data_IF_786951887735
#
_entry.id   IF_786951887735
#
_cell.length_a   1.000
_cell.length_b   1.000
_cell.length_c   1.000
_cell.angle_alpha   90.00
_cell.angle_beta   90.00
_cell.angle_gamma   90.00
#
_symmetry.space_group_name_H-M   'P 1'
#
loop_
_entity.id
_entity.type
_entity.pdbx_description
1 polymer ?
#
# COMPACT_ATOMS: atom_id res chain seq x y z
N UNK A 1 -17.19 -48.55 -53.26
CA UNK A 1 -15.78 -47.78 -53.88
C UNK A 1 -16.32 -46.15 -53.65
N UNK A 2 -15.15 -45.46 -53.19
CA UNK A 2 -14.86 -43.97 -53.24
C UNK A 2 -16.00 -43.33 -53.65
N UNK A 3 -16.05 -41.98 -52.62
CA UNK A 3 -15.23 -41.07 -52.34
C UNK A 3 -15.30 -40.11 -50.73
N UNK A 4 -14.45 -40.08 -50.47
CA UNK A 4 -14.29 -39.19 -49.11
C UNK A 4 -14.09 -38.04 -49.50
N UNK A 5 -15.14 -36.55 -49.64
CA UNK A 5 -14.67 -34.96 -50.21
C UNK A 5 -14.41 -34.58 -48.80
N UNK A 6 -13.10 -34.63 -48.49
CA UNK A 6 -12.51 -33.56 -47.51
C UNK A 6 -12.77 -32.13 -47.54
N UNK A 7 -13.67 -31.74 -46.92
CA UNK A 7 -13.66 -30.48 -46.73
C UNK A 7 -12.87 -30.08 -46.29
N UNK A 8 -12.02 -29.17 -46.63
CA UNK A 8 -11.00 -28.04 -45.92
C UNK A 8 -11.15 -26.73 -45.27
N UNK A 9 -11.40 -26.93 -43.99
CA UNK A 9 -11.85 -25.40 -43.57
C UNK A 9 -11.33 -24.30 -43.35
N UNK A 10 -11.96 -23.66 -44.62
CA UNK A 10 -11.39 -21.53 -44.83
C UNK A 10 -11.09 -21.28 -43.27
N UNK A 11 -9.96 -21.53 -42.63
CA UNK A 11 -9.83 -20.75 -41.19
C UNK A 11 -9.76 -19.59 -41.96
N UNK A 12 -10.28 -18.23 -42.15
CA UNK A 12 -10.42 -17.13 -41.85
C UNK A 12 -8.97 -16.33 -40.79
N UNK A 13 -8.03 -16.54 -41.69
CA UNK A 13 -7.37 -15.75 -39.99
C UNK A 13 -7.20 -14.33 -40.83
N UNK A 14 -8.36 -13.74 -40.02
CA UNK A 14 -8.31 -12.33 -39.30
C UNK A 14 -7.11 -12.32 -38.69
N UNK A 15 -6.04 -11.48 -39.57
CA UNK A 15 -5.07 -11.22 -38.98
C UNK A 15 -5.11 -10.32 -38.39
N UNK A 16 -5.75 -10.09 -37.40
CA UNK A 16 -6.44 -8.45 -36.27
C UNK A 16 -4.29 -7.86 -36.32
N UNK A 17 -4.58 -6.97 -37.52
CA UNK A 17 -3.91 -5.88 -37.21
C UNK A 17 -3.87 -4.88 -35.91
N UNK A 18 -3.12 -5.37 -34.85
CA UNK A 18 -3.26 -4.68 -34.05
C UNK A 18 -2.10 -3.18 -34.45
N UNK A 19 -2.82 -2.23 -34.55
CA UNK A 19 -2.23 -0.98 -34.89
C UNK A 19 -1.88 -1.03 -33.56
N UNK A 20 -1.04 -0.70 -33.57
CA UNK A 20 0.26 -0.68 -32.50
C UNK A 20 0.10 1.33 -32.41
N UNK A 21 -0.90 1.94 -32.34
CA UNK A 21 -1.17 3.24 -32.64
C UNK A 21 0.12 3.64 -30.92
N UNK A 22 1.22 3.93 -31.54
CA UNK A 22 1.82 5.00 -30.37
C UNK A 22 0.96 5.62 -29.91
N UNK A 23 0.64 6.25 -28.73
CA UNK A 23 -0.06 7.15 -28.36
C UNK A 23 0.87 8.32 -28.23
N UNK A 24 1.49 8.57 -28.98
CA UNK A 24 2.77 9.75 -28.79
C UNK A 24 2.13 11.14 -28.26
N UNK A 25 3.01 11.39 -27.17
CA UNK A 25 2.46 12.46 -26.37
C UNK A 25 2.47 13.53 -27.45
N UNK A 26 1.23 14.47 -27.31
CA UNK A 26 0.72 15.34 -27.95
C UNK A 26 1.94 16.44 -27.42
N UNK A 27 2.44 17.13 -28.27
CA UNK A 27 3.60 18.22 -28.18
C UNK A 27 3.76 19.25 -27.90
N UNK A 28 4.16 20.43 -27.25
CA UNK A 28 4.08 21.73 -27.10
C UNK A 28 3.36 22.30 -26.49
N UNK A 29 2.92 23.71 -26.69
CA UNK A 29 2.23 24.42 -25.78
C UNK A 29 1.12 24.25 -25.74
N UNK A 30 0.39 24.48 -24.40
CA UNK A 30 -1.31 23.81 -24.29
C UNK A 30 -1.46 25.46 -24.06
N UNK A 31 -0.84 26.32 -23.18
CA UNK A 31 -1.13 27.73 -23.54
C UNK A 31 -0.28 29.01 -24.07
N UNK A 32 -0.40 29.73 -24.15
CA UNK A 32 0.44 30.93 -24.94
C UNK A 32 -0.13 32.10 -25.21
N UNK A 33 0.28 33.43 -25.36
CA UNK A 33 0.19 34.44 -25.37
C UNK A 33 1.12 34.70 -27.22
N UNK A 34 0.68 35.81 -27.94
CA UNK A 34 1.58 36.63 -28.62
C UNK A 34 2.19 37.68 -28.12
N UNK A 35 3.55 37.69 -28.69
CA UNK A 35 4.14 38.86 -28.08
C UNK A 35 4.86 39.24 -29.65
N UNK A 36 4.72 40.33 -30.10
CA UNK A 36 5.21 40.75 -31.43
C UNK A 36 4.90 39.59 -32.48
N UNK A 37 5.76 39.17 -33.20
CA UNK A 37 6.24 38.14 -34.03
C UNK A 37 5.81 36.54 -33.39
N UNK A 38 6.35 36.61 -31.92
CA UNK A 38 6.46 35.35 -31.19
C UNK A 38 5.57 34.83 -30.70
N UNK A 39 5.17 33.73 -30.42
CA UNK A 39 4.45 33.07 -29.28
C UNK A 39 5.40 32.87 -28.25
N UNK A 40 4.83 33.43 -26.94
CA UNK A 40 5.24 32.86 -25.17
C UNK A 40 4.73 31.58 -25.06
N UNK A 41 5.21 30.94 -24.84
CA UNK A 41 4.57 29.74 -24.20
C UNK A 41 4.06 30.00 -22.39
N UNK A 42 3.20 29.79 -21.94
CA UNK A 42 2.62 29.78 -20.85
C UNK A 42 2.63 28.97 -19.95
N UNK A 43 2.15 27.72 -20.69
CA UNK A 43 2.00 26.60 -20.20
C UNK A 43 2.25 25.46 -21.04
N UNK A 44 3.23 24.57 -20.69
CA UNK A 44 3.31 23.09 -21.62
C UNK A 44 2.49 22.02 -21.37
N UNK A 45 2.36 21.10 -22.49
CA UNK A 45 0.84 19.96 -22.69
C UNK A 45 1.66 18.66 -21.37
N UNK A 46 0.76 18.40 -20.71
CA UNK A 46 1.07 17.32 -19.66
C UNK A 46 2.02 16.86 -20.44
N UNK A 47 3.18 16.17 -19.19
CA UNK A 47 4.51 15.81 -19.47
C UNK A 47 5.41 16.44 -20.26
N UNK A 48 5.43 17.43 -21.01
CA UNK A 48 6.19 17.93 -21.51
C UNK A 48 7.22 19.42 -20.84
N UNK A 49 8.30 19.16 -21.55
CA UNK A 49 9.35 20.26 -20.39
C UNK A 49 9.28 21.35 -21.53
N UNK A 50 9.61 22.71 -21.02
CA UNK A 50 9.47 23.88 -21.59
C UNK A 50 11.10 23.71 -22.22
N UNK A 51 11.67 24.31 -23.59
CA UNK A 51 12.90 24.44 -23.92
C UNK A 51 13.37 25.86 -24.21
N UNK A 52 12.21 26.84 -24.69
CA UNK A 52 12.17 27.62 -24.85
C UNK A 52 11.09 28.85 -24.14
N UNK A 53 11.55 29.85 -24.13
CA UNK A 53 10.20 30.20 -23.75
C UNK A 53 8.84 31.13 -24.43
N UNK A 54 9.82 31.53 -25.42
CA UNK A 54 8.93 32.47 -26.55
C UNK A 54 9.76 32.06 -27.66
N UNK A 55 9.03 31.33 -28.91
CA UNK A 55 9.51 31.57 -30.56
C UNK A 55 8.53 31.69 -31.31
N UNK A 56 8.85 31.36 -32.62
CA UNK A 56 7.79 31.40 -33.78
C UNK A 56 6.87 30.31 -33.84
N UNK A 57 7.14 28.79 -33.29
CA UNK A 57 6.43 27.80 -33.40
C UNK A 57 6.20 27.18 -32.08
N UNK A 58 4.68 27.55 -31.89
CA UNK A 58 4.27 27.04 -30.32
C UNK A 58 4.77 24.90 -30.00
N UNK A 59 4.58 24.51 -31.00
CA UNK A 59 5.19 23.16 -30.86
C UNK A 59 6.48 22.58 -30.65
N UNK A 60 7.42 23.57 -31.08
CA UNK A 60 8.91 23.60 -30.51
C UNK A 60 9.28 24.44 -29.35
N UNK A 61 8.21 24.99 -28.52
CA UNK A 61 8.76 25.70 -27.50
C UNK A 61 8.72 24.58 -26.18
N UNK A 62 8.07 23.49 -26.12
CA UNK A 62 7.57 22.66 -25.48
C UNK A 62 8.10 21.07 -25.92
N UNK A 63 8.58 20.05 -25.48
CA UNK A 63 9.04 18.63 -25.96
C UNK A 63 8.85 17.63 -25.00
N UNK A 64 8.36 16.17 -25.17
CA UNK A 64 8.07 15.68 -24.41
C UNK A 64 9.26 14.92 -23.52
N UNK A 65 9.01 14.43 -22.07
CA UNK A 65 9.91 13.93 -21.19
C UNK A 65 9.84 12.58 -22.26
N UNK A 66 11.77 12.34 -21.43
CA UNK A 66 12.36 11.34 -21.53
C UNK A 66 11.47 10.14 -20.90
N UNK A 67 12.14 8.69 -21.85
CA UNK A 67 11.51 7.79 -20.51
C UNK A 67 11.92 7.74 -19.37
N UNK A 68 11.58 6.80 -18.62
CA UNK A 68 12.03 7.07 -17.03
C UNK A 68 12.15 8.79 -16.38
N UNK A 69 11.29 9.27 -17.05
CA UNK A 69 11.05 11.09 -16.85
C UNK A 69 9.91 11.67 -16.49
N UNK A 70 9.68 12.62 -16.07
CA UNK A 70 8.30 13.00 -15.72
C UNK A 70 8.19 14.10 -15.15
N UNK A 71 7.16 14.76 -15.46
CA UNK A 71 6.96 16.73 -15.24
C UNK A 71 5.75 17.06 -14.80
N UNK A 72 5.09 17.79 -13.92
CA UNK A 72 3.97 17.97 -13.24
C UNK A 72 3.38 19.77 -13.42
N UNK A 73 4.62 20.42 -13.98
CA UNK A 73 4.87 21.72 -13.85
C UNK A 73 5.23 22.04 -15.29
N UNK A 74 5.47 23.71 -15.54
CA UNK A 74 6.35 24.05 -16.42
C UNK A 74 7.43 24.44 -16.13
N UNK A 75 8.13 23.71 -16.04
CA UNK A 75 9.94 23.81 -16.16
C UNK A 75 10.92 23.32 -17.44
N UNK A 76 12.16 23.73 -17.18
CA UNK A 76 12.88 23.28 -18.34
C UNK A 76 13.14 22.41 -18.11
N UNK A 77 13.39 21.22 -17.64
CA UNK A 77 13.83 19.63 -16.96
C UNK A 77 12.60 19.10 -16.26
N UNK A 78 12.98 17.42 -16.69
CA UNK A 78 11.86 16.87 -16.34
C UNK A 78 12.59 15.82 -15.29
N UNK A 79 12.29 15.67 -14.04
CA UNK A 79 12.36 14.89 -12.73
C UNK A 79 12.75 13.50 -13.23
N UNK A 80 13.51 12.56 -12.30
CA UNK A 80 13.36 10.99 -12.57
C UNK A 80 12.14 10.36 -12.14
N UNK A 81 12.02 9.34 -12.38
CA UNK A 81 10.92 8.38 -12.05
C UNK A 81 11.22 8.06 -10.54
N UNK A 82 10.32 8.30 -9.62
CA UNK A 82 10.88 7.49 -8.35
C UNK A 82 10.67 6.12 -8.48
N UNK A 83 12.05 4.97 -7.72
CA UNK A 83 12.58 3.36 -7.61
C UNK A 83 11.48 3.24 -6.28
N UNK A 84 10.50 2.52 -6.88
CA UNK A 84 10.28 1.65 -5.36
C UNK A 84 11.02 0.29 -5.31
N UNK A 85 11.88 0.49 -4.19
CA UNK A 85 12.93 0.09 -3.57
C UNK A 85 12.64 -0.91 -2.53
N UNK A 86 13.21 -1.84 -2.00
CA UNK A 86 13.32 -3.06 -0.65
C UNK A 86 11.79 -2.83 -0.19
N UNK A 87 11.46 -2.83 0.56
CA UNK A 87 10.04 -3.38 1.19
C UNK A 87 8.89 -2.02 0.71
N UNK A 88 8.96 -1.85 -0.68
CA UNK A 88 8.24 -1.26 -1.53
C UNK A 88 7.55 -1.94 -2.37
N UNK A 89 6.51 -1.32 -3.22
CA UNK A 89 6.06 -2.09 -4.55
C UNK A 89 5.65 -1.17 -5.43
N UNK A 90 5.46 -0.81 -6.48
CA UNK A 90 5.15 -0.38 -7.46
C UNK A 90 3.75 -0.34 -7.96
N UNK A 91 2.76 0.77 -7.25
CA UNK A 91 1.53 0.91 -6.71
C UNK A 91 0.90 1.27 -8.41
N UNK A 92 1.75 2.72 -9.06
CA UNK A 92 1.01 2.99 -10.61
C UNK A 92 2.57 3.25 -10.96
N UNK A 93 2.63 2.84 -12.33
CA UNK A 93 4.32 3.28 -12.88
C UNK A 93 4.03 4.74 -13.27
N UNK A 94 5.31 4.81 -13.25
CA UNK A 94 5.68 6.38 -14.05
C UNK A 94 5.16 6.49 -15.13
N UNK A 95 4.93 8.24 -15.18
CA UNK A 95 4.76 8.21 -17.12
C UNK A 95 5.03 9.38 -17.01
N UNK A 96 5.37 9.64 -18.16
CA UNK A 96 5.91 11.53 -18.64
C UNK A 96 4.66 13.06 -17.91
N UNK A 97 3.90 12.57 -17.80
CA UNK A 97 2.93 13.54 -16.92
C UNK A 97 3.12 12.84 -15.16
N UNK A 98 3.70 11.76 -14.72
CA UNK A 98 3.16 11.79 -13.46
C UNK A 98 4.19 11.09 -12.73
N UNK A 99 4.77 10.90 -11.38
CA UNK A 99 5.62 10.34 -11.05
C UNK A 99 5.41 8.59 -10.57
N UNK A 100 6.03 8.19 -10.67
CA UNK A 100 5.92 6.52 -9.91
C UNK A 100 4.89 6.79 -8.29
N UNK A 101 3.93 5.66 -8.17
CA UNK A 101 3.21 5.53 -7.12
C UNK A 101 3.78 4.28 -6.56
N UNK A 102 4.81 4.50 -5.13
CA UNK A 102 5.10 3.22 -4.52
C UNK A 102 3.82 2.60 -3.04
N UNK A 103 3.58 2.01 -2.95
CA UNK A 103 2.93 1.41 -1.89
C UNK A 103 3.99 0.17 -0.95
N UNK A 104 3.56 0.07 0.15
CA UNK A 104 4.47 -0.83 0.92
C UNK A 104 4.19 -2.83 0.88
N UNK A 105 4.27 -3.40 0.85
CA UNK A 105 4.30 -4.90 0.86
C UNK A 105 3.83 -5.11 2.13
N UNK A 106 2.96 -6.33 2.16
CA UNK A 106 2.57 -6.75 3.23
C UNK A 106 3.11 -7.15 4.39
N UNK A 107 2.60 -7.05 5.95
CA UNK A 107 3.25 -6.45 6.95
C UNK A 107 3.54 -5.49 7.19
N UNK A 108 4.28 -4.69 6.44
CA UNK A 108 4.71 -2.96 6.05
C UNK A 108 3.13 -1.89 5.50
N UNK A 109 3.63 -0.50 6.44
CA UNK A 109 2.77 0.65 6.24
C UNK A 109 3.43 1.57 6.24
N UNK A 110 2.70 2.60 5.06
CA UNK A 110 3.59 3.81 4.78
C UNK A 110 3.96 4.71 6.03
N UNK A 111 5.00 5.17 6.03
CA UNK A 111 5.50 5.61 7.06
C UNK A 111 5.61 7.50 7.01
N UNK A 112 5.11 7.62 5.81
CA UNK A 112 3.99 9.66 5.67
C UNK A 112 3.59 9.23 4.92
N UNK A 113 2.48 10.19 4.05
CA UNK A 113 1.84 10.35 3.26
C UNK A 113 1.65 9.69 1.79
N UNK A 114 3.32 10.41 1.37
CA UNK A 114 3.77 9.66 0.08
C UNK A 114 4.40 8.78 0.42
N UNK A 115 4.71 7.56 1.31
CA UNK A 115 4.66 6.51 1.12
C UNK A 115 6.29 6.13 0.54
N UNK A 116 6.90 7.62 1.03
CA UNK A 116 8.74 7.33 0.30
C UNK A 116 9.45 6.22 0.76
N UNK A 117 8.68 5.67 2.19
CA UNK A 117 9.05 4.53 3.17
C UNK A 117 8.37 3.77 4.09
N UNK A 118 8.55 2.48 3.90
CA UNK A 118 8.01 1.57 5.09
C UNK A 118 8.55 1.28 6.46
N UNK A 119 7.70 1.54 6.85
CA UNK A 119 8.07 0.44 8.12
C UNK A 119 6.79 -0.27 8.57
N UNK A 120 7.31 -1.11 9.22
CA UNK A 120 6.73 -2.62 9.76
C UNK A 120 5.60 -2.34 10.48
N UNK A 121 4.82 -3.03 10.00
CA UNK A 121 3.09 -2.63 10.57
C UNK A 121 3.25 -3.21 12.18
N UNK A 122 3.17 -2.67 13.09
CA UNK A 122 2.92 -3.50 14.93
C UNK A 122 2.05 -3.95 15.23
N UNK A 123 1.73 -4.91 15.59
CA UNK A 123 1.03 -5.70 16.38
C UNK A 123 0.49 -5.36 17.41
N UNK A 124 -1.03 -5.63 17.70
CA UNK A 124 -1.26 -5.46 19.57
C UNK A 124 -0.26 -6.36 20.54
N UNK A 125 0.28 -5.22 21.37
CA UNK A 125 1.40 -5.37 22.36
C UNK A 125 2.68 -4.97 22.09
N UNK A 126 2.32 -4.65 20.84
CA UNK A 126 4.07 -3.44 20.04
C UNK A 126 3.89 -2.39 19.92
N UNK A 127 4.91 -1.45 19.88
CA UNK A 127 4.99 -0.26 19.31
C UNK A 127 6.08 0.26 18.64
N UNK A 128 5.89 0.95 17.50
CA UNK A 128 7.41 1.50 16.60
C UNK A 128 8.25 1.81 17.51
N UNK A 129 9.15 2.01 16.69
CA UNK A 129 10.34 2.32 17.03
C UNK A 129 11.07 3.51 16.27
N UNK A 130 12.10 4.11 16.65
CA UNK A 130 12.89 5.05 15.36
C UNK A 130 13.49 4.50 14.47
N UNK A 131 13.95 3.13 14.55
CA UNK A 131 14.35 2.12 13.27
C UNK A 131 13.28 1.67 12.69
N UNK A 132 12.29 2.22 12.45
CA UNK A 132 11.38 2.06 11.48
C UNK A 132 10.83 0.36 11.59
N UNK A 133 10.87 0.09 13.04
CA UNK A 133 10.54 -1.24 13.35
C UNK A 133 9.38 -1.39 14.46
N UNK A 134 9.42 -2.23 14.79
CA UNK A 134 8.56 -2.57 16.09
C UNK A 134 9.08 -3.32 17.05
N UNK A 135 8.53 -2.86 18.38
CA UNK A 135 9.11 -3.67 20.14
C UNK A 135 8.13 -4.13 20.83
N UNK A 136 7.61 -5.08 21.50
CA UNK A 136 6.81 -5.43 22.62
C UNK A 136 7.13 -4.34 23.68
N UNK A 137 5.53 -4.16 24.04
CA UNK A 137 5.62 -3.28 25.23
C UNK A 137 6.20 -3.07 26.48
N UNK A 138 7.04 -2.52 26.93
CA UNK A 138 7.57 -2.26 28.33
C UNK A 138 6.77 -2.76 29.35
N UNK A 139 7.27 -3.15 30.46
CA UNK A 139 6.55 -4.01 31.57
C UNK A 139 6.03 -2.50 32.06
N UNK A 140 4.63 -2.58 32.47
CA UNK A 140 3.92 -1.51 32.72
C UNK A 140 3.04 -0.57 32.02
N UNK A 141 3.41 -1.49 30.64
CA UNK A 141 1.79 -0.72 29.40
C UNK A 141 1.92 -1.97 28.70
N UNK A 142 1.01 -1.50 27.77
CA UNK A 142 0.11 -2.25 26.72
C UNK A 142 -0.41 -1.20 25.52
N UNK A 143 -0.68 -2.07 24.43
CA UNK A 143 -1.37 -1.67 23.55
C UNK A 143 -2.22 -2.24 22.71
N UNK A 144 -3.52 -1.89 22.72
CA UNK A 144 -4.78 -2.44 22.29
C UNK A 144 -5.18 -2.33 20.61
N UNK A 145 -3.74 -1.55 20.24
CA UNK A 145 -4.48 -1.44 18.88
C UNK A 145 -2.73 -1.79 17.87
N UNK A 146 -3.42 -1.84 16.55
CA UNK A 146 -2.43 -2.02 15.74
C UNK A 146 -1.58 -1.04 15.42
N UNK A 147 -0.41 -0.91 15.55
CA UNK A 147 0.36 0.41 14.76
C UNK A 147 -0.01 1.31 16.15
N UNK A 148 0.23 1.34 16.86
CA UNK A 148 -0.04 2.13 17.82
C UNK A 148 1.09 2.48 18.99
N UNK A 149 1.02 3.51 19.80
CA UNK A 149 2.34 3.98 21.08
C UNK A 149 1.58 2.69 22.29
N UNK A 150 2.70 2.39 23.22
CA UNK A 150 2.35 1.84 24.32
C UNK A 150 1.66 2.91 25.48
N UNK A 151 0.25 2.51 26.01
CA UNK A 151 0.01 3.05 27.29
C UNK A 151 0.35 2.73 28.10
N UNK A 152 0.30 3.35 29.33
CA UNK A 152 0.86 2.99 31.11
C UNK A 152 -0.82 2.37 31.22
N UNK A 153 -0.26 1.57 32.07
CA UNK A 153 -1.41 0.60 32.98
C UNK A 153 -2.22 1.54 33.86
N UNK A 154 -3.28 1.14 33.87
CA UNK A 154 -4.23 2.13 35.32
C UNK A 154 -3.18 1.35 36.74
N UNK A 155 -2.87 2.15 37.09
CA UNK A 155 -2.55 2.45 38.79
C UNK A 155 -3.21 2.62 39.84
N UNK A 156 -4.46 2.93 39.85
CA UNK A 156 -5.60 3.51 41.09
C UNK A 156 -7.07 2.53 40.65
N UNK A 157 -7.42 2.22 41.92
CA UNK A 157 -8.89 1.75 41.89
C UNK A 157 -9.45 2.39 42.83
N UNK A 158 -10.90 2.75 42.39
CA UNK A 158 -12.14 2.92 43.53
C UNK A 158 -12.42 1.96 44.66
N UNK A 159 -12.65 2.69 45.70
CA UNK A 159 -12.48 2.01 47.36
C UNK A 159 -13.60 1.06 47.00
N UNK A 160 -13.22 -0.25 48.12
CA UNK A 160 -13.77 -1.85 47.89
C UNK A 160 -13.08 -2.20 46.25
N UNK A 161 -12.33 -1.86 45.68
CA UNK A 161 -11.84 -2.62 44.43
C UNK A 161 -10.67 -3.35 44.34
N UNK A 162 -9.92 -4.19 43.68
CA UNK A 162 -8.34 -4.94 43.68
C UNK A 162 -8.10 -4.25 42.40
N UNK A 163 -6.52 -4.00 42.07
CA UNK A 163 -6.20 -3.78 40.76
C UNK A 163 -5.57 -5.37 40.34
N UNK A 164 -6.05 -5.79 38.77
CA UNK A 164 -5.61 -6.88 38.40
C UNK A 164 -4.57 -6.53 37.11
N UNK A 165 -3.84 -6.63 37.87
CA UNK A 165 -2.66 -6.47 36.13
C UNK A 165 -3.33 -6.76 34.83
N UNK A 166 -2.76 -5.92 34.15
CA UNK A 166 -3.10 -6.43 32.58
C UNK A 166 -1.70 -6.95 31.90
N UNK A 167 -1.75 -7.26 30.88
CA UNK A 167 -0.68 -7.64 29.96
C UNK A 167 -0.12 -6.68 28.72
N UNK A 168 0.44 -6.93 27.70
CA UNK A 168 1.18 -6.23 26.81
C UNK A 168 -0.49 -5.89 25.96
N UNK A 169 -1.00 -6.84 25.67
CA UNK A 169 -2.21 -6.25 24.77
C UNK A 169 -3.31 -5.38 25.77
N UNK A 170 -3.79 -5.46 27.28
CA UNK A 170 -4.74 -5.25 28.00
C UNK A 170 -4.45 -4.27 29.29
N UNK A 171 -5.13 -3.61 29.52
CA UNK A 171 -4.45 -2.72 30.24
C UNK A 171 -5.23 -3.04 31.92
N UNK A 172 -4.65 -2.96 32.86
CA UNK A 172 -5.56 -3.41 34.23
C UNK A 172 -6.84 -2.92 34.64
N UNK A 173 -7.05 -3.99 34.92
CA UNK A 173 -8.79 -3.60 35.60
C UNK A 173 -8.97 -3.65 36.71
N UNK A 174 -10.19 -3.39 37.53
CA UNK A 174 -10.30 -3.06 38.66
C UNK A 174 -11.02 -4.14 38.74
N UNK A 175 -11.45 -5.00 39.63
CA UNK A 175 -12.37 -5.83 40.42
C UNK A 175 -12.84 -5.64 41.98
N UNK A 176 -14.36 -5.72 42.00
CA UNK A 176 -14.59 -5.80 43.39
C UNK A 176 -14.18 -7.15 43.63
N UNK A 177 -14.04 -7.28 45.23
CA UNK A 177 -13.35 -7.87 45.80
C UNK A 177 -14.69 -9.26 46.24
N UNK A 178 -16.04 -8.86 46.12
CA UNK A 178 -16.78 -10.27 45.86
C UNK A 178 -16.39 -10.90 44.99
N UNK A 179 -16.55 -10.57 43.89
CA UNK A 179 -15.97 -10.90 42.00
C UNK A 179 -15.08 -11.99 41.99
N UNK A 180 -13.73 -11.26 42.95
CA UNK A 180 -12.58 -12.53 43.40
C UNK A 180 -13.02 -13.83 43.56
N UNK A 181 -14.29 -14.21 44.21
CA UNK A 181 -14.60 -14.68 44.96
C UNK A 181 -15.23 -16.10 44.10
N UNK A 182 -16.05 -14.81 43.05
CA UNK A 182 -16.72 -15.90 41.73
C UNK A 182 -15.70 -15.92 40.25
N UNK A 183 -14.73 -15.12 40.17
CA UNK A 183 -14.06 -16.18 39.01
C UNK A 183 -12.98 -16.94 39.71
N UNK A 184 -12.67 -17.08 40.90
CA UNK A 184 -11.91 -18.70 41.38
C UNK A 184 -12.81 -19.92 41.25
N UNK A 185 -14.34 -19.94 41.41
CA UNK A 185 -15.52 -20.51 40.95
C UNK A 185 -15.42 -20.95 39.14
N UNK A 186 -15.80 -19.96 38.61
CA UNK A 186 -15.49 -20.05 37.20
C UNK A 186 -14.32 -20.76 36.56
N UNK A 187 -13.11 -20.76 36.82
CA UNK A 187 -11.98 -21.56 36.90
C UNK A 187 -11.88 -22.69 37.45
N UNK A 188 -12.64 -23.12 37.88
CA UNK A 188 -12.81 -24.70 38.82
C UNK A 188 -14.38 -25.55 37.82
N UNK A 189 -14.63 -25.16 37.15
CA UNK A 189 -15.69 -25.90 36.49
C UNK A 189 -15.34 -25.62 34.80
N UNK A 190 -14.22 -26.08 34.18
CA UNK A 190 -14.17 -25.97 32.56
C UNK A 190 -13.52 -27.97 33.03
N UNK A 191 -14.81 -28.74 32.71
CA UNK A 191 -14.16 -30.18 32.71
C UNK A 191 -13.52 -30.65 31.46
N UNK A 192 -12.16 -30.74 31.58
CA UNK A 192 -11.27 -31.20 30.75
C UNK A 192 -12.25 -32.13 29.68
N UNK A 193 -12.24 -31.93 28.59
CA UNK A 193 -12.96 -33.04 27.49
C UNK A 193 -11.82 -33.46 27.15
N UNK A 194 -11.69 -35.15 27.70
CA UNK A 194 -10.65 -35.73 27.12
C UNK A 194 -10.92 -36.29 26.29
N UNK A 195 -9.92 -36.77 25.49
CA UNK A 195 -10.36 -36.79 24.04
C UNK A 195 -10.82 -38.81 24.10
N UNK A 196 -11.85 -38.96 23.58
CA UNK A 196 -12.21 -40.62 23.36
C UNK A 196 -11.84 -41.07 23.29
N UNK A 197 -11.43 -42.52 23.65
CA UNK A 197 -10.49 -43.29 22.67
C UNK A 197 -11.01 -44.24 21.30
N UNK A 198 -10.68 -43.64 20.20
CA UNK A 198 -11.16 -44.06 19.13
C UNK A 198 -10.47 -45.70 18.82
N UNK A 199 -11.90 -46.34 19.45
CA UNK A 199 -11.89 -47.80 18.91
C UNK A 199 -11.65 -48.23 17.84
N UNK A 200 -10.57 -48.38 16.91
CA UNK A 200 -10.54 -49.06 15.63
C UNK A 200 -11.06 -50.68 15.60
N UNK A 201 -11.98 -50.75 15.11
CA UNK A 201 -13.36 -51.87 15.22
C UNK A 201 -12.34 -52.60 13.49
N UNK A 202 -11.52 -53.46 13.69
CA UNK A 202 -11.06 -54.38 12.67
C UNK A 202 -12.39 -55.27 12.42
N UNK A 203 -12.72 -55.03 10.72
CA UNK A 203 -13.46 -56.20 10.18
C UNK A 203 -13.36 -55.70 8.83
N UNK A 204 -12.97 -56.40 7.87
CA UNK A 204 -13.52 -57.93 7.35
C UNK A 204 -14.05 -57.98 5.97
N UNK A 205 -13.86 -57.63 5.40
CA UNK A 205 -14.35 -58.58 3.72
C UNK A 205 -13.70 -57.64 2.86
#
# INVERSE_FOLDING_TARGET
MMAASRGLPRILLIFSLVLNSTIGADTGCDDWTLNGNDVCCKRCKPGNRLVESCGRDPEKLCIPCEPDTYITSHEFHCLRCTQCIGKQFTLKPCTISSDTVCGCKAGYRCGNDKCSFCVTECKEGEEPTKERSCRKCPEGKFNDKIHSMCKEWRKSCPDGQTLVKGNVTSDSINILLHNLMFLSTIFVTEPKQEPLPVLTDKKGK
#
